data_IF_634021876273
#
_entry.id   IF_634021876273
#
_cell.length_a   1.000
_cell.length_b   1.000
_cell.length_c   1.000
_cell.angle_alpha   90.00
_cell.angle_beta   90.00
_cell.angle_gamma   90.00
#
_symmetry.space_group_name_H-M   'P 1'
#
loop_
_entity.id
_entity.type
_entity.pdbx_description
1 polymer ?
#
# COMPACT_ATOMS: atom_id res chain seq x y z
N UNK A 1 5.16 -16.98 13.69
CA UNK A 1 5.06 -16.35 12.20
C UNK A 1 4.77 -17.60 11.22
N UNK A 2 5.26 -18.64 10.68
CA UNK A 2 4.88 -19.79 9.72
C UNK A 2 3.29 -19.50 9.47
N UNK A 3 2.33 -19.56 11.04
CA UNK A 3 0.79 -19.63 10.50
C UNK A 3 0.28 -18.36 10.33
N UNK A 4 1.02 -16.93 10.52
CA UNK A 4 0.29 -15.62 9.74
C UNK A 4 0.46 -15.49 8.26
N UNK A 5 2.07 -16.46 7.52
CA UNK A 5 2.03 -16.56 6.08
C UNK A 5 1.16 -17.24 5.77
N UNK A 6 0.77 -18.58 6.43
CA UNK A 6 -0.11 -19.31 5.83
C UNK A 6 -1.79 -18.63 5.96
N UNK A 7 -2.10 -17.55 6.78
CA UNK A 7 -3.01 -17.37 6.49
C UNK A 7 -3.34 -15.84 5.69
N UNK A 8 -1.84 -15.31 5.62
CA UNK A 8 -1.99 -14.30 4.56
C UNK A 8 -1.88 -15.34 2.99
N UNK A 9 -1.70 -16.19 2.39
CA UNK A 9 -2.00 -17.04 1.55
C UNK A 9 -3.52 -17.57 1.30
N UNK A 10 -4.18 -17.76 2.06
CA UNK A 10 -5.56 -18.23 2.60
C UNK A 10 -6.62 -17.03 1.97
N UNK A 11 -5.91 -15.98 3.21
CA UNK A 11 -6.47 -14.57 3.07
C UNK A 11 -7.03 -13.87 1.10
N UNK A 12 -5.54 -14.16 0.68
CA UNK A 12 -4.91 -13.53 -0.42
C UNK A 12 -5.63 -14.63 -1.72
N UNK A 13 -6.02 -15.70 -1.20
CA UNK A 13 -6.85 -16.72 -2.46
C UNK A 13 -7.97 -15.97 -2.45
N UNK A 14 -8.65 -15.63 -0.95
CA UNK A 14 -9.98 -15.21 -0.98
C UNK A 14 -10.25 -13.86 -1.72
N UNK A 15 -9.22 -13.06 -1.88
CA UNK A 15 -9.56 -11.80 -2.36
C UNK A 15 -9.02 -11.41 -3.73
N UNK A 16 -8.79 -12.84 -4.28
CA UNK A 16 -8.66 -12.71 -6.07
C UNK A 16 -10.18 -12.38 -6.20
N UNK A 17 -11.09 -13.38 -5.78
CA UNK A 17 -12.60 -13.25 -5.73
C UNK A 17 -13.35 -11.67 -5.88
N UNK A 18 -12.84 -11.09 -4.55
CA UNK A 18 -12.61 -9.74 -4.57
C UNK A 18 -12.52 -8.56 -5.30
N UNK A 19 -11.03 -8.98 -5.90
CA UNK A 19 -10.44 -8.10 -6.93
C UNK A 19 -11.24 -8.36 -8.16
N UNK A 20 -11.73 -9.43 -8.39
CA UNK A 20 -12.70 -9.32 -9.88
C UNK A 20 -13.50 -8.81 -9.83
N UNK A 21 -14.57 -8.70 -8.75
CA UNK A 21 -15.56 -8.16 -8.45
C UNK A 21 -15.83 -6.81 -8.73
N UNK A 22 -14.56 -6.43 -7.80
CA UNK A 22 -14.36 -4.76 -7.70
C UNK A 22 -15.11 -3.96 -8.47
N UNK A 23 -15.43 -2.59 -8.55
CA UNK A 23 -16.30 -2.01 -9.59
C UNK A 23 -15.45 -0.61 -9.44
N UNK A 24 -15.81 -0.05 -10.56
CA UNK A 24 -15.24 1.35 -11.33
C UNK A 24 -16.26 2.13 -12.14
N UNK A 25 -16.05 3.30 -12.25
CA UNK A 25 -17.10 4.89 -13.42
C UNK A 25 -16.23 4.23 -14.44
N UNK A 26 -17.33 4.00 -15.03
CA UNK A 26 -17.10 4.02 -16.57
C UNK A 26 -15.86 5.24 -16.98
N UNK A 27 -15.30 5.09 -18.06
CA UNK A 27 -13.88 6.11 -18.54
C UNK A 27 -14.29 7.36 -19.12
N UNK A 28 -15.76 7.89 -18.98
CA UNK A 28 -16.33 9.09 -19.12
C UNK A 28 -16.45 9.95 -17.96
N UNK A 29 -16.18 9.45 -16.59
CA UNK A 29 -15.83 9.84 -15.41
C UNK A 29 -14.67 10.00 -14.81
N UNK A 30 -13.43 9.86 -15.65
CA UNK A 30 -12.49 9.76 -14.81
C UNK A 30 -11.05 10.57 -15.39
N UNK A 31 -11.00 11.62 -14.05
CA UNK A 31 -9.67 12.08 -14.63
C UNK A 31 -8.33 11.15 -15.35
N UNK A 32 -8.25 11.40 -16.77
CA UNK A 32 -7.40 10.37 -17.24
C UNK A 32 -5.98 10.52 -16.22
N UNK A 33 -5.18 10.15 -16.25
CA UNK A 33 -4.06 9.83 -15.75
C UNK A 33 -3.15 10.97 -16.24
N UNK A 34 -2.25 11.34 -15.92
CA UNK A 34 -1.43 11.93 -16.55
C UNK A 34 -0.01 10.91 -17.24
N UNK A 35 -1.14 10.58 -17.80
CA UNK A 35 -0.51 9.87 -19.36
C UNK A 35 0.65 10.67 -19.45
N UNK A 36 1.66 11.20 -20.16
CA UNK A 36 2.92 11.99 -21.11
C UNK A 36 2.25 11.97 -22.28
N UNK A 37 1.43 11.63 -22.64
CA UNK A 37 0.35 12.21 -23.65
C UNK A 37 0.00 13.86 -23.27
N UNK A 38 1.21 14.32 -23.49
CA UNK A 38 1.00 16.05 -24.08
C UNK A 38 0.34 15.79 -25.19
N UNK A 39 -0.91 16.58 -24.57
CA UNK A 39 -1.73 17.54 -26.30
C UNK A 39 -2.03 16.35 -27.46
N UNK A 40 -3.36 16.02 -26.75
CA UNK A 40 -3.88 15.57 -28.27
C UNK A 40 -4.90 16.60 -27.88
N UNK A 41 -5.88 17.50 -28.70
CA UNK A 41 -6.37 18.51 -28.66
C UNK A 41 -8.54 17.73 -28.26
N UNK A 42 -8.13 16.71 -27.84
CA UNK A 42 -9.49 16.29 -27.46
C UNK A 42 -9.22 15.44 -26.14
N UNK A 43 -8.62 16.00 -25.16
CA UNK A 43 -9.84 15.56 -23.56
C UNK A 43 -10.53 16.22 -23.90
N UNK A 44 -11.15 15.04 -23.97
CA UNK A 44 -12.73 15.10 -23.70
C UNK A 44 -13.11 15.30 -21.95
N UNK A 45 -13.88 16.41 -21.74
CA UNK A 45 -13.88 17.01 -20.96
C UNK A 45 -14.66 15.63 -19.94
N UNK A 46 -13.97 15.30 -19.00
CA UNK A 46 -14.22 14.38 -17.88
C UNK A 46 -15.96 14.97 -17.01
N UNK A 47 -16.95 13.78 -16.79
CA UNK A 47 -18.18 14.06 -16.42
C UNK A 47 -17.50 14.34 -14.87
N UNK A 48 -18.17 15.44 -14.12
CA UNK A 48 -17.99 15.59 -12.58
C UNK A 48 -19.08 15.22 -12.07
N UNK A 49 -18.51 14.10 -11.33
CA UNK A 49 -19.91 13.36 -10.34
C UNK A 49 -20.20 14.53 -9.37
N UNK A 50 -21.49 14.61 -8.83
CA UNK A 50 -21.80 15.25 -7.89
C UNK A 50 -22.75 14.41 -6.74
N UNK A 51 -23.24 13.68 -7.46
CA UNK A 51 -23.99 12.37 -6.42
C UNK A 51 -23.48 11.26 -7.17
N UNK A 52 -23.31 9.78 -6.37
CA UNK A 52 -23.74 8.83 -6.16
C UNK A 52 -24.33 7.93 -5.66
N UNK A 53 -25.40 7.58 -6.21
CA UNK A 53 -26.18 6.72 -5.24
C UNK A 53 -27.25 7.37 -4.34
N UNK A 54 -27.46 8.69 -4.63
CA UNK A 54 -27.96 9.35 -3.65
C UNK A 54 -27.36 9.98 -2.68
N UNK A 55 -25.46 9.67 -2.69
CA UNK A 55 -24.65 10.54 -1.44
C UNK A 55 -23.74 11.67 -1.97
N UNK A 56 -24.04 12.79 -1.95
CA UNK A 56 -22.82 13.69 -1.91
C UNK A 56 -21.55 13.45 -2.20
N UNK A 57 -21.07 13.75 -3.13
CA UNK A 57 -19.53 13.41 -3.12
C UNK A 57 -18.58 14.74 -3.03
N UNK A 58 -18.30 14.87 -1.99
CA UNK A 58 -17.35 16.14 -1.63
C UNK A 58 -15.77 16.00 -2.04
N UNK A 59 -15.26 14.34 -2.48
CA UNK A 59 -13.85 14.56 -2.40
C UNK A 59 -13.80 13.06 -3.36
N UNK A 60 -13.18 13.40 -3.98
CA UNK A 60 -12.51 12.21 -5.00
C UNK A 60 -12.02 10.58 -4.03
N UNK A 61 -11.49 10.70 -2.78
CA UNK A 61 -10.87 9.81 -1.77
C UNK A 61 -12.26 8.65 -1.60
N UNK A 62 -13.75 9.90 -1.27
CA UNK A 62 -14.95 9.39 -0.69
C UNK A 62 -15.38 8.31 -2.04
N UNK A 63 -15.71 9.17 -3.48
CA UNK A 63 -15.82 8.35 -3.96
C UNK A 63 -15.54 6.90 -4.35
N UNK A 64 -13.70 7.24 -4.49
CA UNK A 64 -13.13 5.60 -4.48
C UNK A 64 -13.53 4.72 -3.77
N UNK A 65 -13.83 4.62 -2.05
CA UNK A 65 -14.02 4.16 -0.92
C UNK A 65 -15.81 3.36 -1.42
N UNK A 66 -16.72 4.76 -1.61
CA UNK A 66 -18.05 4.27 -2.01
C UNK A 66 -18.03 3.10 -3.13
N UNK A 67 -17.47 3.12 -4.06
CA UNK A 67 -16.92 2.23 -4.99
C UNK A 67 -16.53 0.57 -5.11
N UNK A 68 -16.01 0.53 -3.18
CA UNK A 68 -15.59 -0.95 -2.90
C UNK A 68 -16.92 -1.25 -2.10
N UNK A 69 -18.10 -0.86 -2.16
CA UNK A 69 -19.18 -1.39 -1.61
C UNK A 69 -20.13 -2.16 -2.70
N UNK A 70 -19.91 -1.64 -4.04
CA UNK A 70 -20.23 -2.06 -5.00
C UNK A 70 -19.89 -3.16 -5.86
N UNK A 71 -20.60 -4.56 -6.59
CA UNK A 71 -20.21 -5.42 -7.77
C UNK A 71 -19.84 -4.53 -9.22
N UNK A 72 -19.13 -5.01 -10.07
CA UNK A 72 -19.06 -4.40 -11.34
C UNK A 72 -20.08 -5.17 -12.03
N UNK A 73 -21.01 -4.36 -13.30
CA UNK A 73 -21.94 -4.56 -13.48
C UNK A 73 -23.27 -4.36 -12.98
N UNK A 74 -23.09 -3.53 -11.63
CA UNK A 74 -24.10 -3.00 -10.94
C UNK A 74 -24.90 -1.50 -11.24
N UNK A 75 -25.98 -1.31 -11.62
CA UNK A 75 -26.46 -0.03 -12.30
C UNK A 75 -27.18 0.68 -11.07
N UNK A 76 -26.18 2.21 -11.18
CA UNK A 76 -26.51 3.28 -10.00
C UNK A 76 -26.95 4.28 -10.15
N UNK A 77 -27.74 4.99 -9.58
CA UNK A 77 -27.83 6.10 -10.04
C UNK A 77 -27.09 7.19 -9.89
N UNK A 78 -27.02 8.28 -10.76
CA UNK A 78 -25.36 8.99 -11.11
C UNK A 78 -26.26 10.73 -10.59
N UNK A 79 -25.40 11.52 -10.06
CA UNK A 79 -26.04 13.40 -10.68
C UNK A 79 -24.44 13.68 -11.39
N UNK A 80 -24.41 14.01 -12.55
CA UNK A 80 -22.94 14.51 -12.78
C UNK A 80 -23.53 15.91 -13.73
N UNK A 81 -22.42 16.61 -13.79
CA UNK A 81 -22.03 17.57 -14.60
C UNK A 81 -21.67 17.98 -15.73
N UNK A 82 -21.89 18.44 -16.54
CA UNK A 82 -21.10 18.23 -18.21
C UNK A 82 -21.66 19.85 -19.16
N UNK A 83 -20.53 20.39 -19.20
CA UNK A 83 -21.03 21.41 -20.24
C UNK A 83 -21.80 22.49 -19.06
N UNK A 84 -22.03 22.74 -18.11
CA UNK A 84 -22.90 23.37 -16.91
C UNK A 84 -24.20 23.19 -16.90
N UNK A 85 -24.60 21.57 -17.57
CA UNK A 85 -25.50 20.97 -17.27
C UNK A 85 -25.69 19.66 -16.29
N UNK A 86 -26.40 19.81 -15.12
CA UNK A 86 -26.86 18.74 -14.55
C UNK A 86 -27.68 18.05 -15.26
N UNK A 87 -27.23 16.38 -14.93
CA UNK A 87 -27.97 15.21 -15.35
C UNK A 87 -28.04 13.96 -14.20
N UNK A 88 -29.12 13.31 -13.70
CA UNK A 88 -29.43 12.59 -13.59
C UNK A 88 -29.39 11.31 -14.56
N UNK A 89 -28.92 9.89 -14.37
CA UNK A 89 -28.64 9.08 -14.89
C UNK A 89 -27.86 8.10 -14.83
N UNK A 90 -28.82 6.97 -14.87
CA UNK A 90 -28.02 5.25 -14.24
C UNK A 90 -27.06 4.94 -15.12
N UNK A 91 -25.89 5.01 -14.46
CA UNK A 91 -24.05 4.27 -14.77
C UNK A 91 -24.09 3.05 -14.43
N UNK A 92 -23.63 2.39 -15.40
CA UNK A 92 -23.27 0.84 -15.33
C UNK A 92 -22.02 0.51 -14.71
N UNK A 93 -21.27 0.18 -13.70
CA UNK A 93 -20.20 -0.25 -13.41
C UNK A 93 -19.19 -0.91 -13.97
N UNK A 94 -17.90 -0.39 -14.45
CA UNK A 94 -17.03 -0.95 -14.87
C UNK A 94 -16.13 -2.15 -14.24
N UNK A 95 -15.34 -3.43 -14.51
CA UNK A 95 -14.54 -3.89 -13.35
C UNK A 95 -13.29 -3.01 -13.32
N UNK A 96 -12.63 -2.67 -12.05
CA UNK A 96 -11.92 -2.20 -11.36
C UNK A 96 -10.30 -2.39 -11.88
N UNK A 97 -10.34 -3.98 -11.93
CA UNK A 97 -8.87 -4.67 -11.96
C UNK A 97 -8.87 -4.99 -12.93
N UNK A 98 -7.97 -5.23 -13.78
CA UNK A 98 -7.66 -5.94 -15.12
C UNK A 98 -7.29 -7.70 -14.57
N UNK A 99 -7.55 -8.02 -15.59
CA UNK A 99 -6.40 -9.56 -15.10
C UNK A 99 -5.17 -9.38 -15.09
N UNK A 100 -4.59 -8.57 -15.86
CA UNK A 100 -3.41 -8.31 -15.80
C UNK A 100 -2.68 -7.94 -14.35
N UNK A 101 -3.21 -6.78 -14.09
CA UNK A 101 -3.56 -6.13 -12.69
C UNK A 101 -3.31 -7.17 -11.18
N UNK A 102 -4.41 -8.24 -11.65
CA UNK A 102 -4.91 -9.30 -10.65
C UNK A 102 -3.49 -9.77 -10.72
N UNK A 103 -2.79 -10.23 -11.75
CA UNK A 103 -1.80 -11.53 -12.04
C UNK A 103 -0.41 -10.70 -11.46
N UNK A 104 -0.65 -9.17 -11.76
CA UNK A 104 0.66 -7.84 -11.53
C UNK A 104 0.45 -8.62 -9.56
N UNK A 105 -0.02 -8.07 -8.92
CA UNK A 105 -0.47 -8.17 -7.23
C UNK A 105 0.14 -9.54 -7.10
N UNK A 106 -0.47 -10.66 -7.57
CA UNK A 106 -0.45 -11.91 -6.91
C UNK A 106 1.45 -12.16 -7.12
N UNK A 107 1.76 -12.04 -8.14
CA UNK A 107 2.98 -12.22 -8.93
C UNK A 107 4.17 -11.52 -7.79
N UNK A 108 4.17 -10.10 -7.57
CA UNK A 108 4.55 -9.23 -6.56
C UNK A 108 4.34 -9.59 -5.14
N UNK A 109 3.06 -9.98 -4.86
CA UNK A 109 2.98 -10.06 -3.32
C UNK A 109 3.72 -11.72 -3.09
N UNK A 110 3.15 -12.68 -4.09
CA UNK A 110 4.00 -13.96 -3.73
C UNK A 110 5.79 -13.73 -3.61
N UNK A 111 5.94 -13.16 -4.54
CA UNK A 111 7.70 -12.90 -4.48
C UNK A 111 8.21 -12.67 -3.13
N UNK A 112 7.24 -11.57 -2.58
CA UNK A 112 7.70 -10.91 -0.95
C UNK A 112 7.22 -12.25 0.19
N UNK A 113 6.08 -12.71 -0.17
CA UNK A 113 5.72 -13.69 0.84
C UNK A 113 6.96 -14.62 0.77
N UNK A 114 7.66 -15.18 -0.50
CA UNK A 114 8.73 -15.97 -0.48
C UNK A 114 10.18 -15.89 0.19
N UNK A 115 10.45 -14.36 0.11
CA UNK A 115 11.14 -13.67 0.37
C UNK A 115 11.04 -13.26 1.83
N UNK A 116 9.95 -13.70 2.29
CA UNK A 116 10.01 -13.47 3.97
C UNK A 116 10.34 -14.61 4.47
N UNK A 117 9.47 -15.91 3.89
CA UNK A 117 9.77 -17.42 4.22
C UNK A 117 11.11 -17.44 4.15
N UNK A 118 12.15 -16.80 2.88
CA UNK A 118 13.14 -17.26 3.29
C UNK A 118 14.04 -16.53 4.09
N UNK A 119 13.59 -15.18 4.50
CA UNK A 119 14.34 -14.86 5.72
C UNK A 119 13.73 -15.59 6.99
N UNK A 120 12.67 -15.67 7.14
CA UNK A 120 12.12 -16.53 8.39
C UNK A 120 13.11 -18.15 8.81
N UNK A 121 13.37 -18.70 7.66
CA UNK A 121 14.03 -20.34 7.45
C UNK A 121 15.38 -20.22 7.69
N UNK A 122 16.00 -19.03 6.33
CA UNK A 122 17.35 -18.69 6.50
C UNK A 122 18.25 -18.10 7.53
N UNK A 123 17.70 -16.94 8.11
CA UNK A 123 18.05 -16.17 8.86
C UNK A 123 17.86 -16.10 10.74
N UNK A 124 17.12 -16.69 10.43
CA UNK A 124 16.01 -17.17 11.95
C UNK A 124 17.19 -16.82 13.09
N UNK A 125 18.28 -17.04 13.31
CA UNK A 125 19.39 -16.31 14.26
C UNK A 125 19.99 -15.44 14.40
N UNK A 126 18.91 -13.76 13.20
CA UNK A 126 19.84 -12.93 12.88
C UNK A 126 19.13 -12.13 13.56
N UNK A 127 19.70 -10.76 14.28
CA UNK A 127 18.75 -10.04 14.99
C UNK A 127 17.63 -9.10 13.88
N UNK A 128 18.15 -9.01 12.66
CA UNK A 128 17.42 -8.39 11.67
C UNK A 128 16.31 -8.80 11.29
N UNK A 129 16.16 -10.41 11.50
CA UNK A 129 15.44 -11.27 10.90
C UNK A 129 13.71 -11.18 10.90
N UNK A 130 13.53 -10.93 12.11
CA UNK A 130 11.91 -10.99 12.38
C UNK A 130 11.56 -9.32 11.97
N UNK A 131 12.42 -8.26 11.58
CA UNK A 131 11.75 -7.46 11.61
C UNK A 131 11.69 -7.20 10.05
N UNK A 132 12.50 -8.00 9.51
CA UNK A 132 12.98 -7.76 7.71
C UNK A 132 11.78 -9.02 7.37
N UNK A 133 11.28 -9.67 8.32
CA UNK A 133 10.63 -10.73 8.18
C UNK A 133 9.28 -9.93 8.00
N UNK A 134 8.44 -9.48 9.10
CA UNK A 134 7.43 -8.88 9.26
C UNK A 134 7.27 -8.12 7.92
N UNK A 135 8.56 -6.77 7.78
CA UNK A 135 8.49 -5.49 7.10
C UNK A 135 8.01 -6.33 5.35
N UNK A 136 8.54 -7.77 5.17
CA UNK A 136 8.25 -8.26 4.12
C UNK A 136 6.64 -8.94 3.76
N UNK A 137 6.33 -9.14 4.94
CA UNK A 137 4.64 -10.10 5.28
C UNK A 137 4.21 -8.85 4.97
N UNK A 138 4.10 -7.80 5.76
CA UNK A 138 3.37 -6.46 5.30
C UNK A 138 3.44 -5.83 4.41
N UNK A 139 4.37 -5.54 3.38
CA UNK A 139 4.21 -5.79 1.97
C UNK A 139 3.72 -6.41 1.35
N UNK A 140 3.81 -7.49 1.77
CA UNK A 140 2.61 -8.58 0.83
C UNK A 140 1.36 -8.23 1.23
N UNK A 141 1.22 -8.14 2.26
CA UNK A 141 -0.27 -8.09 2.64
C UNK A 141 -0.76 -6.99 1.97
N UNK A 142 -0.31 -5.57 2.08
CA UNK A 142 -0.54 -4.72 1.01
C UNK A 142 -0.89 -4.75 -0.24
N UNK A 143 0.45 -5.36 -0.71
CA UNK A 143 0.00 -5.48 -2.61
C UNK A 143 -1.15 -6.49 -2.53
N UNK A 144 -1.54 -7.38 -1.55
CA UNK A 144 -2.28 -8.59 -1.90
C UNK A 144 -3.69 -8.46 -1.89
N UNK A 145 -3.84 -7.59 -1.19
CA UNK A 145 -5.37 -7.17 -0.24
C UNK A 145 -5.77 -5.95 -0.66
N UNK A 146 -5.24 -5.39 -1.23
CA UNK A 146 -5.28 -3.33 -1.46
C UNK A 146 -6.50 -2.90 -0.28
N UNK A 147 -7.06 -1.81 -0.73
CA UNK A 147 -7.85 -1.34 -0.03
C UNK A 147 -9.33 -2.35 -0.05
N UNK A 148 -9.45 -3.20 -0.85
CA UNK A 148 -10.13 -4.46 -0.72
C UNK A 148 -11.48 -4.37 -1.40
N UNK A 149 -12.29 -5.09 -1.90
CA UNK A 149 -13.61 -4.75 -2.57
C UNK A 149 -14.64 -5.00 -1.20
N UNK A 150 -15.71 -4.33 -0.88
CA UNK A 150 -16.21 -4.99 0.32
C UNK A 150 -17.93 -5.79 0.09
N UNK A 151 -18.17 -5.82 -1.24
CA UNK A 151 -19.22 -6.21 -1.96
C UNK A 151 -19.39 -7.65 -2.07
N UNK A 152 -18.21 -8.84 -1.89
CA UNK A 152 -18.42 -9.60 -2.79
C UNK A 152 -18.23 -10.64 -1.28
N UNK A 153 -17.37 -10.57 -0.34
CA UNK A 153 -17.39 -11.51 0.10
C UNK A 153 -18.19 -11.65 1.31
N UNK A 154 -18.30 -12.47 2.40
CA UNK A 154 -18.71 -12.58 3.73
C UNK A 154 -18.26 -11.30 4.75
N UNK A 155 -18.98 -10.88 5.26
CA UNK A 155 -18.91 -9.37 6.33
C UNK A 155 -17.56 -10.02 7.19
N UNK A 156 -17.13 -10.92 7.56
CA UNK A 156 -15.81 -11.10 8.19
C UNK A 156 -14.69 -11.52 7.65
N UNK A 157 -14.81 -11.87 6.60
CA UNK A 157 -13.92 -12.08 5.41
C UNK A 157 -13.06 -10.97 5.21
N UNK A 158 -14.22 -9.85 4.33
CA UNK A 158 -13.60 -8.66 4.75
C UNK A 158 -13.39 -7.57 5.68
N UNK A 159 -13.51 -7.91 6.69
CA UNK A 159 -13.48 -7.25 7.82
C UNK A 159 -11.83 -7.57 8.72
N UNK A 160 -11.65 -8.88 8.21
CA UNK A 160 -10.13 -9.35 8.54
C UNK A 160 -9.22 -8.84 7.18
N UNK A 161 -9.60 -8.71 6.30
CA UNK A 161 -8.76 -8.28 5.14
C UNK A 161 -8.46 -6.68 5.33
N UNK A 162 -9.44 -5.71 5.58
CA UNK A 162 -9.55 -4.38 5.72
C UNK A 162 -8.43 -3.97 6.87
N UNK A 163 -8.28 -4.88 8.01
CA UNK A 163 -8.04 -4.84 9.39
C UNK A 163 -6.34 -4.92 9.09
N UNK A 164 -6.10 -6.49 8.45
CA UNK A 164 -4.68 -6.80 8.33
C UNK A 164 -4.36 -5.24 7.39
N UNK A 165 -5.15 -5.16 6.36
CA UNK A 165 -4.22 -4.33 5.55
C UNK A 165 -3.89 -2.61 6.38
N UNK A 166 -4.97 -2.54 6.72
CA UNK A 166 -5.03 -1.46 7.87
C UNK A 166 -3.75 -1.19 8.71
N UNK A 167 -3.76 -2.61 9.74
CA UNK A 167 -2.58 -2.50 10.31
C UNK A 167 -1.08 -2.74 9.88
N UNK A 168 -1.10 -3.25 8.30
CA UNK A 168 0.04 -3.58 7.81
C UNK A 168 0.55 -2.35 7.44
N UNK A 169 -0.42 -0.84 6.70
CA UNK A 169 0.23 0.18 6.04
C UNK A 169 0.64 1.08 7.56
N UNK A 170 0.09 1.17 8.70
CA UNK A 170 0.60 1.47 9.90
C UNK A 170 1.90 1.54 10.16
N UNK A 171 2.14 -0.03 10.35
CA UNK A 171 3.96 -0.67 11.00
C UNK A 171 4.34 -0.56 10.02
N UNK A 172 4.51 -0.64 8.68
CA UNK A 172 5.64 -0.45 7.81
C UNK A 172 6.23 0.90 7.73
N UNK A 173 6.46 2.01 7.73
CA UNK A 173 7.11 3.04 7.76
C UNK A 173 8.47 2.82 9.10
N UNK A 174 7.53 2.21 10.59
CA UNK A 174 8.21 2.13 11.38
C UNK A 174 9.16 0.94 11.23
N UNK A 175 8.82 -0.05 10.57
CA UNK A 175 9.65 -0.93 10.08
C UNK A 175 10.69 -1.23 9.27
N UNK A 176 10.51 -0.22 8.53
CA UNK A 176 11.84 0.37 7.55
C UNK A 176 12.59 1.06 8.85
N UNK A 177 12.46 2.07 9.01
CA UNK A 177 13.18 2.66 9.98
C UNK A 177 14.06 1.89 10.84
N UNK A 178 13.00 0.72 11.74
CA UNK A 178 13.83 -0.05 12.42
C UNK A 178 15.01 -0.93 12.32
N UNK A 179 14.83 -1.34 10.69
CA UNK A 179 15.69 -2.05 9.97
C UNK A 179 16.98 -1.23 9.79
N UNK A 180 16.81 -0.14 9.56
CA UNK A 180 17.82 0.66 9.19
C UNK A 180 18.87 0.63 11.04
N UNK A 181 18.16 0.44 11.73
CA UNK A 181 19.40 0.32 13.22
C UNK A 181 19.36 -1.02 13.36
N UNK A 182 19.64 -1.96 12.58
CA UNK A 182 19.89 -3.46 12.70
C UNK A 182 20.45 -3.71 11.67
N UNK A 183 20.91 -3.59 10.79
CA UNK A 183 20.98 -3.84 9.33
C UNK A 183 22.11 -3.15 9.24
N UNK A 184 23.67 -2.98 8.83
CA UNK A 184 24.18 -4.39 8.80
C UNK A 184 24.43 -5.31 10.06
N UNK A 185 24.82 -4.37 11.10
CA UNK A 185 25.22 -4.37 12.11
C UNK A 185 24.89 -3.94 13.33
N UNK A 186 24.09 -4.61 14.48
CA UNK A 186 23.11 -4.25 15.63
C UNK A 186 24.10 -2.93 16.26
N UNK A 187 23.10 -1.68 16.30
CA UNK A 187 23.81 -0.96 17.37
C UNK A 187 23.22 -0.73 18.73
N UNK A 188 24.05 -0.05 19.16
CA UNK A 188 23.61 0.23 20.57
C UNK A 188 22.56 0.60 21.05
N UNK A 189 21.88 -0.12 22.61
CA UNK A 189 20.37 -0.24 22.37
C UNK A 189 19.92 1.52 22.95
N UNK A 190 20.79 2.26 23.36
CA UNK A 190 20.40 3.66 23.25
C UNK A 190 20.16 4.79 22.44
N UNK A 191 20.68 4.41 20.73
CA UNK A 191 20.12 4.67 19.80
C UNK A 191 18.96 4.25 19.23
N UNK A 192 18.69 2.99 20.23
CA UNK A 192 16.88 2.32 19.61
C UNK A 192 16.25 3.35 20.41
N UNK A 193 15.94 4.47 21.16
CA UNK A 193 15.02 5.19 21.57
C UNK A 193 14.48 6.12 20.72
N UNK A 194 15.59 6.43 19.43
CA UNK A 194 14.36 7.25 18.35
C UNK A 194 13.18 6.13 17.90
N UNK A 195 13.29 4.93 17.72
CA UNK A 195 12.22 4.23 17.35
C UNK A 195 11.30 4.23 18.11
N UNK A 196 10.69 4.97 19.53
CA UNK A 196 9.85 4.88 20.50
C UNK A 196 8.70 6.18 19.92
N UNK A 197 9.46 6.92 19.13
CA UNK A 197 7.88 7.62 18.93
C UNK A 197 7.06 7.06 17.38
N UNK A 198 8.33 6.21 17.02
CA UNK A 198 7.29 5.97 15.05
C UNK A 198 6.60 4.55 15.67
N UNK A 199 6.67 3.70 16.77
CA UNK A 199 6.24 2.88 17.32
C UNK A 199 5.17 3.24 18.07
N UNK A 200 4.89 4.14 19.21
CA UNK A 200 3.84 4.90 19.20
C UNK A 200 2.94 5.73 18.52
N UNK A 201 3.38 6.35 17.04
CA UNK A 201 2.42 6.83 16.05
C UNK A 201 1.87 5.85 15.32
N UNK A 202 2.69 4.46 15.01
CA UNK A 202 1.98 3.08 14.47
C UNK A 202 1.31 2.76 15.38
N UNK A 203 1.37 2.68 16.80
CA UNK A 203 0.49 2.24 17.49
C UNK A 203 -0.74 3.05 17.82
N UNK A 204 -1.29 3.96 17.85
CA UNK A 204 -1.70 4.97 17.75
C UNK A 204 -2.90 4.75 16.32
N UNK A 205 -2.08 5.04 15.12
CA UNK A 205 -2.90 4.57 13.88
C UNK A 205 -3.58 2.99 13.70
N UNK A 206 -2.82 1.59 14.15
CA UNK A 206 -3.21 0.87 14.62
C UNK A 206 -4.63 1.13 15.22
N UNK A 207 -4.61 1.63 16.43
CA UNK A 207 -5.83 1.84 17.14
C UNK A 207 -6.98 2.20 16.65
N UNK A 208 -6.50 3.56 15.96
CA UNK A 208 -7.79 4.35 14.90
C UNK A 208 -8.58 3.03 14.06
N UNK A 209 -7.45 2.34 13.36
CA UNK A 209 -8.01 2.06 12.43
C UNK A 209 -8.78 0.45 12.86
N UNK A 210 -8.34 0.04 13.97
CA UNK A 210 -8.99 -0.97 14.55
C UNK A 210 -10.64 -0.59 14.60
N UNK A 211 -10.62 1.04 15.47
CA UNK A 211 -11.53 1.85 16.29
C UNK A 211 -12.77 2.01 14.82
N UNK A 212 -12.26 2.41 13.78
CA UNK A 212 -12.90 3.06 12.56
C UNK A 212 -13.14 1.61 11.57
N UNK A 213 -12.31 0.45 11.59
CA UNK A 213 -12.86 -0.74 11.07
C UNK A 213 -13.94 -1.18 12.03
N UNK A 214 -14.08 -1.48 13.16
CA UNK A 214 -15.15 -1.75 14.02
C UNK A 214 -16.34 -0.50 13.64
N UNK A 215 -16.29 0.56 13.92
CA UNK A 215 -17.56 1.59 13.91
C UNK A 215 -17.93 1.58 12.58
N UNK A 216 -17.14 1.40 11.46
CA UNK A 216 -17.95 1.01 9.92
C UNK A 216 -18.56 -0.47 10.05
N UNK A 217 -17.61 -1.49 9.95
CA UNK A 217 -18.51 -2.36 9.93
C UNK A 217 -19.45 -3.56 11.02
N UNK A 218 -19.61 -2.60 11.82
CA UNK A 218 -20.42 -3.52 13.33
C UNK A 218 -20.92 -1.98 13.63
N UNK A 219 -20.73 -1.30 13.65
CA UNK A 219 -21.41 0.13 13.78
C UNK A 219 -22.18 0.50 12.94
N UNK A 220 -22.27 0.19 11.33
CA UNK A 220 -22.78 0.64 10.38
C UNK A 220 -23.10 1.99 10.22
N UNK A 221 -21.90 2.84 11.10
CA UNK A 221 -21.72 4.12 10.91
C UNK A 221 -21.20 4.39 8.77
N UNK A 222 -22.05 5.71 8.65
CA UNK A 222 -21.78 6.22 7.36
C UNK A 222 -19.92 6.41 7.43
N UNK A 223 -19.31 6.37 6.19
CA UNK A 223 -17.54 6.36 5.85
C UNK A 223 -17.74 8.29 6.09
N UNK A 224 -18.79 8.77 5.24
CA UNK A 224 -18.61 10.30 5.70
C UNK A 224 -18.58 11.24 7.18
N UNK A 225 -19.29 10.18 7.71
CA UNK A 225 -19.60 10.46 9.57
C UNK A 225 -17.82 10.26 10.09
N UNK A 226 -17.13 10.17 9.64
CA UNK A 226 -15.99 9.32 10.21
C UNK A 226 -14.66 9.93 9.57
N UNK A 227 -13.91 10.33 9.91
CA UNK A 227 -12.62 10.91 9.54
C UNK A 227 -11.16 9.56 9.06
N UNK A 228 -12.00 8.35 8.67
CA UNK A 228 -11.40 7.68 8.56
C UNK A 228 -10.47 7.80 7.06
N UNK A 229 -11.06 8.33 6.05
CA UNK A 229 -10.52 8.89 5.19
C UNK A 229 -8.85 9.84 4.84
N UNK A 230 -9.17 10.97 5.94
CA UNK A 230 -8.34 11.43 5.81
C UNK A 230 -7.46 10.85 6.68
N UNK A 231 -7.65 10.35 7.78
CA UNK A 231 -6.59 9.61 8.70
C UNK A 231 -5.69 8.53 7.68
N UNK A 232 -6.54 7.65 6.86
CA UNK A 232 -5.80 6.79 6.32
C UNK A 232 -5.14 6.95 4.67
N UNK A 233 -6.01 8.10 4.14
CA UNK A 233 -4.92 8.46 3.03
C UNK A 233 -3.88 9.56 3.14
N UNK A 234 -4.31 11.05 4.17
CA UNK A 234 -3.49 11.99 3.76
C UNK A 234 -2.57 11.61 5.22
N UNK A 235 -3.11 11.03 6.36
CA UNK A 235 -2.27 11.32 7.59
C UNK A 235 -0.84 9.91 7.58
N UNK A 236 -1.48 8.75 6.90
CA UNK A 236 -0.87 7.76 6.95
C UNK A 236 0.77 8.01 5.48
N UNK A 237 -0.26 8.29 4.51
CA UNK A 237 0.57 8.71 3.65
C UNK A 237 2.06 9.50 3.83
N UNK A 238 2.04 10.86 4.50
CA UNK A 238 2.79 11.56 5.53
C UNK A 238 3.37 10.63 5.82
N UNK A 239 3.42 9.65 6.79
CA UNK A 239 3.80 8.96 8.06
C UNK A 239 4.65 8.05 7.08
N UNK A 240 4.29 7.48 5.51
CA UNK A 240 4.72 6.55 5.17
C UNK A 240 6.12 7.35 4.67
N UNK A 241 5.96 8.57 4.32
CA UNK A 241 7.13 9.25 3.44
C UNK A 241 8.00 9.18 4.01
N UNK A 242 7.66 10.34 5.17
CA UNK A 242 8.66 10.59 6.24
C UNK A 242 9.50 9.25 6.88
N UNK A 243 8.93 8.12 7.28
CA UNK A 243 9.62 6.72 7.40
C UNK A 243 10.31 6.01 6.12
N UNK A 244 10.28 6.25 4.94
CA UNK A 244 11.27 5.81 4.03
C UNK A 244 11.98 7.22 4.24
N UNK A 245 12.26 8.46 4.16
CA UNK A 245 13.03 9.44 3.88
C UNK A 245 14.13 9.17 5.10
N UNK A 246 13.61 9.40 5.75
CA UNK A 246 14.54 8.64 7.67
C UNK A 246 15.39 7.48 7.25
N UNK A 247 14.62 6.45 6.42
CA UNK A 247 15.22 5.30 6.23
C UNK A 247 16.57 5.29 5.98
N UNK A 248 16.39 5.82 4.37
CA UNK A 248 17.75 5.99 3.28
C UNK A 248 18.41 7.55 3.85
N UNK A 249 17.86 8.32 4.80
CA UNK A 249 18.85 9.31 5.63
C UNK A 249 19.88 8.12 6.77
N UNK A 250 19.34 7.60 7.15
CA UNK A 250 19.66 6.45 8.19
C UNK A 250 20.85 5.86 7.78
N UNK A 251 20.36 5.23 6.99
CA UNK A 251 20.88 4.09 6.10
C UNK A 251 22.20 4.86 5.47
N UNK A 252 22.17 5.99 4.71
CA UNK A 252 22.69 6.41 3.96
C UNK A 252 24.21 7.08 4.98
N UNK A 253 24.18 7.51 6.03
CA UNK A 253 24.44 7.69 7.31
C UNK A 253 25.34 6.63 7.63
N UNK A 254 24.67 5.64 7.69
CA UNK A 254 25.53 4.11 8.45
C UNK A 254 26.50 4.02 7.51
N UNK A 255 26.19 3.91 5.91
CA UNK A 255 27.15 3.27 5.16
C UNK A 255 28.86 4.14 5.19
N UNK A 256 28.41 5.47 5.57
CA UNK A 256 29.17 6.59 5.53
C UNK A 256 30.39 6.17 6.68
N UNK A 257 29.79 5.83 7.67
CA UNK A 257 31.02 5.41 9.00
C UNK A 257 31.11 3.85 9.06
N UNK A 258 30.83 2.57 7.61
CA UNK A 258 31.34 1.50 8.11
C UNK A 258 32.87 1.67 6.81
N UNK A 259 33.80 0.95 8.14
CA UNK A 259 35.23 0.87 7.52
C UNK A 259 35.45 -0.11 6.47
N UNK A 260 34.68 -1.56 6.47
CA UNK A 260 34.54 -2.55 5.86
C UNK A 260 33.81 -2.44 4.32
N UNK A 261 34.59 -2.47 3.39
CA UNK A 261 34.15 -2.03 1.74
C UNK A 261 32.50 -3.11 1.45
N UNK A 262 33.35 -4.25 1.74
CA UNK A 262 32.15 -5.38 1.96
C UNK A 262 30.64 -5.20 2.14
N UNK A 263 30.79 -4.58 3.99
CA UNK A 263 29.51 -4.62 4.67
C UNK A 263 28.84 -3.24 3.75
N UNK A 264 29.72 -1.72 3.66
CA UNK A 264 29.52 -1.06 3.20
C UNK A 264 28.70 -1.20 1.98
N UNK A 265 29.45 -2.06 0.59
CA UNK A 265 28.45 -2.15 -0.24
C UNK A 265 27.19 -3.36 -0.37
N UNK A 266 27.25 -4.30 0.70
CA UNK A 266 25.60 -4.54 0.97
C UNK A 266 25.11 -3.54 1.57
N UNK A 267 25.07 -2.79 2.53
CA UNK A 267 24.19 -1.53 2.81
C UNK A 267 24.20 -0.41 1.45
N UNK A 268 24.23 -0.29 0.75
CA UNK A 268 24.40 0.10 -0.80
C UNK A 268 23.37 -0.60 -1.46
N UNK A 269 23.18 -1.95 -1.80
CA UNK A 269 21.97 -2.95 -2.35
C UNK A 269 21.11 -2.98 -1.75
N UNK A 270 20.83 -2.47 -0.54
CA UNK A 270 19.96 -2.50 0.60
C UNK A 270 19.18 -1.56 0.27
N UNK A 271 20.03 -0.17 -0.22
CA UNK A 271 19.70 1.06 -0.33
C UNK A 271 18.68 1.25 -1.76
N UNK A 272 19.65 0.73 -2.51
CA UNK A 272 19.23 0.58 -4.00
C UNK A 272 18.05 -0.16 -4.16
N UNK A 273 17.51 -1.20 -3.28
CA UNK A 273 16.52 -1.75 -3.32
C UNK A 273 15.22 -0.37 -2.84
N UNK A 274 15.58 0.24 -1.28
CA UNK A 274 14.53 1.07 -1.13
C UNK A 274 14.36 2.25 -2.28
N UNK A 275 15.48 2.78 -2.60
CA UNK A 275 15.04 3.82 -3.40
C UNK A 275 14.53 2.97 -5.09
N UNK A 276 14.83 2.11 -5.88
CA UNK A 276 14.01 1.85 -6.78
C UNK A 276 12.66 0.50 -6.26
N UNK A 277 12.57 0.62 -5.16
CA UNK A 277 11.30 -0.02 -4.79
C UNK A 277 10.20 0.94 -4.60
N UNK A 278 10.26 1.10 -2.85
CA UNK A 278 9.13 1.74 -2.48
C UNK A 278 9.51 3.31 -2.26
N UNK A 279 10.44 4.02 -2.84
CA UNK A 279 10.73 5.27 -3.07
C UNK A 279 10.09 5.62 -4.16
N UNK A 280 10.19 4.98 -5.25
CA UNK A 280 9.81 4.93 -6.64
C UNK A 280 8.11 5.21 -6.34
N UNK A 281 7.50 4.63 -5.34
CA UNK A 281 6.21 4.65 -4.86
C UNK A 281 5.46 5.63 -4.44
N UNK A 282 6.30 6.72 -3.59
CA UNK A 282 6.60 7.60 -3.24
C UNK A 282 6.57 8.78 -4.37
N UNK A 283 7.23 8.98 -4.96
CA UNK A 283 7.89 10.22 -6.21
C UNK A 283 6.73 10.03 -6.97
N UNK A 284 6.35 8.86 -7.50
CA UNK A 284 5.27 8.85 -8.40
C UNK A 284 4.06 8.65 -8.24
N UNK A 285 3.38 8.36 -7.22
CA UNK A 285 2.07 7.76 -6.52
C UNK A 285 1.90 8.83 -5.47
N UNK A 286 2.41 8.49 -4.37
CA UNK A 286 1.89 9.34 -3.05
C UNK A 286 2.07 10.71 -3.19
N UNK A 287 3.59 11.50 -3.36
CA UNK A 287 3.51 12.81 -3.28
C UNK A 287 3.04 13.51 -4.71
N UNK A 288 2.37 12.95 -6.25
CA UNK A 288 1.60 13.53 -6.52
C UNK A 288 0.55 13.43 -6.42
N UNK A 289 0.07 11.91 -5.98
CA UNK A 289 -1.63 12.50 -5.05
C UNK A 289 -2.04 13.69 -3.87
N UNK A 290 -0.68 13.91 -3.66
CA UNK A 290 -0.98 14.71 -2.08
C UNK A 290 -0.77 15.92 -2.56
N UNK A 291 0.03 16.21 -4.07
CA UNK A 291 0.03 17.53 -4.15
C UNK A 291 -0.55 18.18 -5.57
N UNK A 292 -0.71 17.00 -6.39
CA UNK A 292 -1.42 17.74 -7.80
C UNK A 292 -3.30 16.91 -7.49
N UNK A 293 -3.47 15.98 -6.52
CA UNK A 293 -4.83 14.98 -6.40
C UNK A 293 -4.71 13.80 -7.56
N UNK A 294 -3.72 13.71 -8.45
CA UNK A 294 -3.45 12.53 -9.18
C UNK A 294 -2.57 12.04 -9.57
N UNK A 295 -2.34 10.74 -9.68
CA UNK A 295 -1.10 9.67 -9.75
C UNK A 295 -0.15 9.70 -11.10
N UNK A 296 1.26 9.52 -11.28
CA UNK A 296 1.56 9.81 -12.55
C UNK A 296 1.98 8.58 -13.52
N UNK A 297 1.59 7.39 -12.46
CA UNK A 297 2.00 6.12 -13.34
C UNK A 297 1.04 5.03 -12.66
N UNK A 298 0.37 4.25 -13.81
CA UNK A 298 -0.41 2.92 -12.81
C UNK A 298 0.12 2.11 -11.88
N UNK A 299 -0.93 1.76 -11.02
CA UNK A 299 -0.58 0.56 -10.23
C UNK A 299 0.59 -0.69 -10.34
N UNK A 300 -0.05 -1.06 -11.76
CA UNK A 300 0.88 -2.65 -12.12
C UNK A 300 1.80 -1.58 -12.32
N UNK A 301 2.46 -1.02 -13.48
CA UNK A 301 4.13 -0.61 -13.21
C UNK A 301 4.44 -0.05 -12.08
N UNK A 302 3.92 0.54 -11.06
CA UNK A 302 4.64 0.59 -9.59
C UNK A 302 5.14 -1.02 -8.70
N UNK A 303 3.95 -1.32 -9.00
CA UNK A 303 4.26 -3.07 -8.35
C UNK A 303 5.52 -3.67 -8.87
N UNK A 304 5.38 -3.52 -10.75
CA UNK A 304 6.83 -4.41 -10.62
C UNK A 304 8.13 -3.39 -10.09
N UNK A 305 8.36 -2.37 -9.96
CA UNK A 305 8.99 -1.76 -9.68
C UNK A 305 9.21 -2.24 -7.59
N UNK A 306 8.54 -2.38 -7.50
CA UNK A 306 8.59 -2.90 -5.81
C UNK A 306 9.23 -4.07 -6.02
N UNK A 307 9.06 -5.36 -7.19
CA UNK A 307 10.36 -6.40 -7.09
C UNK A 307 11.85 -6.18 -6.71
N UNK A 308 12.23 -5.45 -6.98
CA UNK A 308 13.47 -4.91 -6.99
C UNK A 308 14.43 -4.75 -5.39
N UNK A 309 12.91 -4.49 -4.83
CA UNK A 309 13.30 -4.53 -2.92
C UNK A 309 13.71 -5.92 -2.87
N UNK A 310 12.84 -7.11 -3.01
CA UNK A 310 13.14 -8.21 -2.27
C UNK A 310 14.30 -8.74 -2.75
N UNK A 311 14.77 -8.80 -4.18
CA UNK A 311 16.17 -8.93 -4.82
C UNK A 311 16.91 -8.57 -4.73
N UNK A 312 16.99 -7.21 -4.42
CA UNK A 312 18.53 -6.86 -3.63
C UNK A 312 18.86 -6.98 -2.49
N UNK A 313 17.71 -7.26 -1.44
CA UNK A 313 17.96 -7.83 -0.37
C UNK A 313 18.35 -9.46 -0.10
N UNK A 314 17.49 -10.17 -1.27
CA UNK A 314 17.99 -11.39 -1.17
C UNK A 314 19.48 -11.76 -1.89
N UNK A 315 20.18 -10.45 -2.74
CA UNK A 315 20.97 -10.74 -2.96
C UNK A 315 22.21 -10.79 -2.28
N UNK A 316 22.24 -9.71 -1.30
CA UNK A 316 22.73 -9.13 -0.27
C UNK A 316 22.66 -10.58 0.71
N UNK A 317 21.65 -11.02 1.36
CA UNK A 317 21.38 -12.15 2.53
C UNK A 317 22.11 -13.56 2.29
N UNK A 318 21.79 -13.92 0.78
CA UNK A 318 22.42 -15.13 0.18
C UNK A 318 24.18 -14.97 -0.02
N UNK A 319 24.56 -14.11 0.57
CA UNK A 319 26.20 -13.74 0.22
C UNK A 319 26.99 -13.65 2.18
N UNK A 320 25.86 -13.49 3.16
CA UNK A 320 26.33 -13.61 4.63
C UNK A 320 25.87 -15.18 4.29
N UNK A 321 26.97 -15.61 4.41
CA UNK A 321 26.97 -17.45 4.78
C UNK A 321 27.39 -17.28 6.09
N UNK A 322 26.60 -18.24 6.88
CA UNK A 322 26.86 -18.46 8.26
C UNK A 322 28.47 -19.02 8.28
N UNK A 323 28.93 -18.60 9.80
CA UNK A 323 30.38 -19.40 9.94
C UNK A 323 29.67 -20.16 10.25
N UNK A 324 30.49 -21.29 9.66
CA UNK A 324 30.65 -22.87 9.78
C UNK A 324 30.75 -23.47 11.08
#
# INVERSE_FOLDING_TARGET
MLLLNVAIVVLAILNISALRESAQLPPEYRTPYMLMQYQSETVAEARMLTSFDGQDIHSPMHLDYLLTMYRHGSSIPVTDVYQGEVTERRITLVPATTSFSIGSSLSVGTIFLLFALYVLFRHRDRSYAPVLHLLAACTAIMILFDWGALAPLPLVANFLLRLLFDLSIWILPTLFFHFSFIYPTDRPRLRRRWLVPWYAVSLIGMGLSIYYTVTLYVGGTPILDTDYLPVHGIINDVFLIAGLLCTVAHFEYAALKITDAVLRKNVYWVLLGIMFGPLVYVFMILAPRILQGSEFVSDALMQYTLILAPLMFWKVLRRERQPE
#
